data_IF_791809145499
#
_entry.id   IF_791809145499
#
_cell.length_a   1.000
_cell.length_b   1.000
_cell.length_c   1.000
_cell.angle_alpha   90.00
_cell.angle_beta   90.00
_cell.angle_gamma   90.00
#
_symmetry.space_group_name_H-M   'P 1'
#
loop_
_entity.id
_entity.type
_entity.pdbx_description
1 polymer ?
#
# COMPACT_ATOMS: atom_id res chain seq x y z
N UNK A 1 10.02 3.17 -15.54
CA UNK A 1 8.72 3.28 -14.92
C UNK A 1 8.40 2.30 -14.04
N UNK A 2 8.32 2.85 -12.87
CA UNK A 2 7.36 1.94 -11.60
C UNK A 2 6.61 1.54 -11.87
N UNK A 3 5.95 -0.06 -11.91
CA UNK A 3 5.21 -0.58 -11.97
C UNK A 3 3.72 -0.27 -10.94
N UNK A 4 2.92 0.75 -11.43
CA UNK A 4 1.40 1.26 -10.97
C UNK A 4 0.73 0.18 -10.21
N UNK A 5 0.35 0.71 -9.10
CA UNK A 5 -0.61 -1.19 -8.63
C UNK A 5 -1.60 -1.36 -9.61
N UNK A 6 -2.48 -0.55 -10.40
CA UNK A 6 -3.15 -0.70 -11.66
C UNK A 6 -2.49 -1.47 -12.61
N UNK A 7 -1.43 -1.99 -13.10
CA UNK A 7 -0.35 -2.35 -13.94
C UNK A 7 -0.31 -3.55 -13.20
N UNK A 8 -0.28 -3.80 -11.99
CA UNK A 8 0.19 -5.20 -11.19
C UNK A 8 -1.26 -5.88 -11.56
N UNK A 9 -2.34 -4.95 -11.24
CA UNK A 9 -3.90 -5.60 -11.10
C UNK A 9 -4.27 -6.18 -12.65
N UNK A 10 -3.87 -5.68 -13.43
CA UNK A 10 -3.62 -6.08 -14.74
C UNK A 10 -3.48 -7.03 -15.14
N UNK A 11 -1.87 -6.91 -14.91
CA UNK A 11 -0.98 -8.67 -14.68
C UNK A 11 -1.74 -9.39 -14.16
N UNK A 12 -2.22 -9.73 -13.22
CA UNK A 12 -2.68 -10.59 -12.31
C UNK A 12 -4.33 -11.05 -12.81
N UNK A 13 -4.99 -10.38 -13.20
CA UNK A 13 -6.41 -10.51 -14.71
C UNK A 13 -5.49 -11.24 -15.77
N UNK A 14 -4.71 -10.95 -16.09
CA UNK A 14 -4.09 -11.89 -17.36
C UNK A 14 -3.58 -12.84 -17.06
N UNK A 15 -2.95 -13.45 -15.83
CA UNK A 15 -2.71 -14.53 -14.96
C UNK A 15 -4.03 -15.66 -14.71
N UNK A 16 -4.60 -14.95 -13.97
CA UNK A 16 -5.94 -15.48 -14.13
C UNK A 16 -6.79 -16.41 -15.17
N UNK A 17 -7.11 -15.83 -16.43
CA UNK A 17 -6.86 -15.94 -17.56
C UNK A 17 -6.34 -17.46 -18.22
N UNK A 18 -4.84 -17.35 -17.84
CA UNK A 18 -3.60 -18.53 -18.56
C UNK A 18 -4.01 -19.18 -17.49
N UNK A 19 -4.68 -18.81 -16.12
CA UNK A 19 -4.99 -20.21 -15.38
C UNK A 19 -5.78 -21.13 -15.39
N UNK A 20 -6.67 -20.74 -15.77
CA UNK A 20 -8.02 -21.23 -16.21
C UNK A 20 -7.81 -21.70 -17.73
N UNK A 21 -6.91 -21.51 -18.59
CA UNK A 21 -6.70 -22.23 -20.18
C UNK A 21 -5.59 -23.39 -19.17
N UNK A 22 -5.17 -23.31 -18.63
CA UNK A 22 -4.01 -24.42 -18.01
C UNK A 22 -5.18 -25.43 -17.62
N UNK A 23 -6.15 -24.78 -16.52
CA UNK A 23 -6.68 -25.76 -15.93
C UNK A 23 -7.47 -26.49 -17.22
N UNK A 24 -8.23 -26.06 -18.17
CA UNK A 24 -8.88 -26.90 -19.17
C UNK A 24 -8.40 -27.46 -20.08
N UNK A 25 -6.44 -27.71 -19.87
CA UNK A 25 -5.46 -28.44 -20.64
C UNK A 25 -5.61 -29.70 -19.65
N UNK A 26 -5.60 -29.44 -18.14
CA UNK A 26 -5.13 -30.33 -17.06
C UNK A 26 -7.03 -31.46 -17.48
N UNK A 27 -8.33 -30.51 -17.56
CA UNK A 27 -9.40 -31.45 -17.79
C UNK A 27 -9.70 -32.47 -18.91
N UNK A 28 -9.38 -32.24 -20.08
CA UNK A 28 -9.01 -32.71 -21.34
C UNK A 28 -8.56 -34.90 -20.66
N UNK A 29 -7.73 -34.43 -20.16
CA UNK A 29 -7.34 -35.96 -19.34
C UNK A 29 -6.42 -36.82 -20.31
N UNK A 30 -5.32 -36.04 -21.11
CA UNK A 30 -4.42 -36.65 -21.56
C UNK A 30 -2.85 -36.59 -21.07
N UNK A 31 -2.06 -37.51 -21.23
CA UNK A 31 -1.21 -37.47 -20.59
C UNK A 31 -0.02 -36.14 -20.84
N UNK A 32 -0.21 -35.75 -22.32
CA UNK A 32 0.07 -34.62 -22.43
C UNK A 32 -0.16 -32.97 -22.01
N UNK A 33 -1.51 -33.56 -21.79
CA UNK A 33 -2.71 -32.46 -21.01
C UNK A 33 -2.19 -32.09 -19.42
N UNK A 34 -2.36 -32.98 -18.74
CA UNK A 34 -1.87 -33.07 -16.97
C UNK A 34 -0.49 -32.63 -16.96
N UNK A 35 0.63 -32.87 -17.92
CA UNK A 35 2.11 -32.77 -17.74
C UNK A 35 1.99 -30.92 -18.18
N UNK A 36 1.32 -30.90 -19.06
CA UNK A 36 1.57 -29.47 -19.86
C UNK A 36 1.17 -27.77 -18.97
N UNK A 37 -0.43 -28.93 -18.34
CA UNK A 37 -0.83 -28.13 -17.47
C UNK A 37 -0.61 -27.57 -16.22
N UNK A 38 0.05 -29.02 -15.43
CA UNK A 38 0.71 -29.06 -14.55
C UNK A 38 1.56 -27.72 -14.35
N UNK A 39 2.80 -27.91 -15.43
CA UNK A 39 3.73 -26.92 -15.26
C UNK A 39 3.43 -25.16 -15.63
N UNK A 40 2.37 -25.06 -16.35
CA UNK A 40 1.76 -23.81 -16.82
C UNK A 40 1.35 -23.07 -15.39
N UNK A 41 0.73 -24.50 -14.61
CA UNK A 41 0.14 -23.69 -12.89
C UNK A 41 0.95 -23.16 -12.60
N UNK A 42 2.36 -23.85 -11.78
CA UNK A 42 2.66 -23.99 -11.10
C UNK A 42 4.18 -22.88 -11.80
N UNK A 43 4.12 -22.69 -12.81
CA UNK A 43 5.04 -21.46 -13.55
C UNK A 43 3.81 -20.06 -12.75
N UNK A 44 3.02 -20.32 -13.14
CA UNK A 44 1.48 -19.14 -13.46
C UNK A 44 1.69 -18.75 -11.68
N UNK A 45 1.50 -19.45 -10.93
CA UNK A 45 1.79 -19.46 -9.05
C UNK A 45 2.37 -18.66 -8.34
N UNK A 46 3.77 -18.89 -8.93
CA UNK A 46 5.18 -18.42 -8.79
C UNK A 46 5.09 -17.15 -9.35
N UNK A 47 4.69 -16.43 -10.65
CA UNK A 47 4.47 -15.28 -10.84
C UNK A 47 3.34 -14.13 -10.08
N UNK A 48 2.15 -14.70 -9.76
CA UNK A 48 1.10 -14.72 -8.72
C UNK A 48 1.37 -14.32 -7.44
N UNK A 49 2.37 -14.86 -7.09
CA UNK A 49 3.01 -14.76 -5.79
C UNK A 49 4.08 -13.34 -5.78
N UNK A 50 4.19 -13.60 -6.68
CA UNK A 50 5.68 -12.45 -6.91
C UNK A 50 5.59 -10.86 -6.83
N UNK A 51 3.84 -10.84 -8.15
CA UNK A 51 3.36 -9.76 -8.03
C UNK A 51 2.22 -9.36 -6.79
N UNK A 52 2.05 -10.08 -6.16
CA UNK A 52 1.10 -9.92 -5.02
C UNK A 52 2.10 -9.26 -3.90
N UNK A 53 3.38 -9.90 -3.82
CA UNK A 53 4.54 -9.24 -3.07
C UNK A 53 4.76 -8.00 -3.29
N UNK A 54 4.87 -7.66 -4.79
CA UNK A 54 5.24 -6.09 -4.79
C UNK A 54 4.16 -5.29 -5.11
N UNK A 55 2.99 -5.87 -5.08
CA UNK A 55 1.57 -5.16 -4.73
C UNK A 55 1.76 -4.29 -3.23
N UNK A 56 2.38 -5.60 -2.09
CA UNK A 56 1.86 -5.33 -0.68
C UNK A 56 3.12 -4.60 -0.88
N UNK A 57 4.31 -4.51 -0.89
CA UNK A 57 5.34 -3.98 -0.82
C UNK A 57 4.82 -2.16 -1.51
N UNK A 58 4.10 -1.91 -2.53
CA UNK A 58 3.76 -0.74 -3.06
C UNK A 58 2.42 -0.38 -2.12
N UNK A 59 1.65 -1.27 -1.77
CA UNK A 59 0.59 -0.79 -0.67
C UNK A 59 1.01 -0.24 0.41
N UNK A 60 2.11 -1.08 1.04
CA UNK A 60 3.07 -0.57 2.47
C UNK A 60 3.98 0.66 2.03
N UNK A 61 4.10 0.97 0.74
CA UNK A 61 4.91 2.05 0.53
C UNK A 61 3.70 3.40 0.47
N UNK A 62 3.11 3.06 -0.17
CA UNK A 62 1.47 4.18 0.21
C UNK A 62 0.89 4.61 1.50
N UNK A 63 0.96 3.13 2.00
CA UNK A 63 0.61 3.35 3.60
C UNK A 63 1.32 3.83 4.30
N UNK A 64 2.61 3.98 4.27
CA UNK A 64 3.67 4.72 4.75
C UNK A 64 3.76 6.47 3.71
N UNK A 65 2.54 6.88 4.55
CA UNK A 65 2.25 8.21 3.51
C UNK A 65 3.35 8.58 4.24
N UNK A 66 3.90 9.50 2.59
CA UNK A 66 5.11 10.32 2.74
C UNK A 66 5.03 11.03 4.00
N UNK A 67 4.02 12.22 4.05
CA UNK A 67 3.72 12.66 4.94
C UNK A 67 3.36 12.26 6.46
N UNK A 68 3.17 11.28 6.90
CA UNK A 68 2.99 10.30 8.33
C UNK A 68 4.07 10.86 9.16
N UNK A 69 5.24 10.55 9.03
CA UNK A 69 6.45 10.88 9.84
C UNK A 69 7.06 12.15 9.82
N UNK A 70 6.67 13.58 8.95
CA UNK A 70 6.37 14.20 9.05
C UNK A 70 5.59 14.87 9.91
N UNK A 71 4.20 14.99 9.51
CA UNK A 71 3.12 15.39 10.55
C UNK A 71 3.27 14.89 11.79
N UNK A 72 3.71 13.75 12.27
CA UNK A 72 4.17 13.21 13.63
C UNK A 72 5.31 14.19 14.68
N UNK A 73 6.33 14.43 13.65
CA UNK A 73 7.38 15.09 14.30
C UNK A 73 6.65 16.58 14.07
N UNK A 74 6.36 17.30 13.29
CA UNK A 74 5.95 18.81 13.86
C UNK A 74 4.71 18.79 14.46
N UNK A 75 3.95 17.92 14.81
CA UNK A 75 2.61 17.25 15.98
C UNK A 75 3.33 17.54 17.18
N UNK A 76 4.33 16.38 17.26
CA UNK A 76 4.98 17.05 18.59
C UNK A 76 6.29 17.87 18.33
N UNK A 77 6.67 18.94 17.91
CA UNK A 77 7.43 20.03 18.33
C UNK A 77 6.65 21.28 18.53
N UNK A 78 4.92 21.37 18.08
CA UNK A 78 4.24 22.21 18.79
C UNK A 78 3.66 21.92 20.05
N UNK A 79 3.57 20.35 19.99
CA UNK A 79 3.33 19.88 21.29
C UNK A 79 3.81 20.56 22.32
N UNK A 80 5.45 20.54 22.25
CA UNK A 80 6.73 20.76 22.99
C UNK A 80 6.33 22.16 23.48
N UNK A 81 6.21 23.00 22.25
CA UNK A 81 6.18 24.21 22.65
C UNK A 81 4.97 25.18 23.18
N UNK A 82 3.90 24.14 23.03
CA UNK A 82 2.63 24.52 23.71
C UNK A 82 3.17 24.55 25.08
N UNK A 83 3.33 23.56 25.48
CA UNK A 83 4.20 23.09 27.06
C UNK A 83 4.70 23.76 27.56
N UNK A 84 5.49 24.41 26.92
CA UNK A 84 6.89 26.03 27.55
C UNK A 84 5.83 27.24 27.47
N UNK A 85 4.85 27.28 26.81
CA UNK A 85 4.39 28.50 26.24
C UNK A 85 2.81 29.01 27.28
N UNK A 86 2.37 27.13 28.16
CA UNK A 86 1.19 27.44 29.15
C UNK A 86 1.44 28.21 30.09
N UNK A 87 2.56 28.41 30.36
CA UNK A 87 2.56 29.01 32.17
C UNK A 87 2.93 30.53 31.76
N UNK A 88 3.84 31.16 30.66
CA UNK A 88 4.13 32.47 31.02
C UNK A 88 3.19 33.40 29.32
N UNK A 89 2.36 32.42 28.06
CA UNK A 89 1.88 33.04 27.38
C UNK A 89 0.61 32.35 26.96
N UNK A 90 -0.46 31.98 28.09
CA UNK A 90 -1.54 31.57 27.77
C UNK A 90 -2.36 31.73 26.27
N UNK A 91 -2.39 32.26 25.74
CA UNK A 91 -3.06 33.14 24.48
C UNK A 91 -2.28 32.64 23.47
N UNK A 92 -0.67 32.42 23.31
CA UNK A 92 0.22 32.02 22.45
C UNK A 92 0.10 30.10 22.66
N UNK A 93 -0.26 29.32 23.61
CA UNK A 93 -0.36 28.42 24.29
C UNK A 93 -1.98 27.66 23.27
N UNK A 94 -3.13 28.62 23.36
CA UNK A 94 -4.19 28.50 22.97
C UNK A 94 -4.19 28.28 21.13
N UNK A 95 -3.28 29.37 20.69
CA UNK A 95 -2.92 29.15 18.96
C UNK A 95 -2.55 27.98 18.65
N UNK A 96 -1.29 27.70 19.01
CA UNK A 96 -0.61 26.26 18.91
C UNK A 96 -1.59 25.23 18.60
N UNK A 97 -2.37 25.39 19.80
CA UNK A 97 -3.37 24.24 20.00
C UNK A 97 -4.06 24.17 19.38
N UNK A 98 -4.42 25.47 18.55
CA UNK A 98 -5.09 25.32 17.52
C UNK A 98 -4.62 24.82 16.19
N UNK A 99 -3.22 25.06 16.16
CA UNK A 99 -2.57 24.52 15.01
C UNK A 99 -2.00 23.40 14.89
N UNK A 100 -2.71 22.98 15.80
CA UNK A 100 -2.26 21.44 16.10
C UNK A 100 -3.16 20.46 15.19
N UNK A 101 -4.63 20.95 16.01
CA UNK A 101 -5.46 20.49 15.44
C UNK A 101 -5.92 20.95 14.06
N UNK A 102 -5.70 22.02 13.20
CA UNK A 102 -5.63 22.17 11.46
C UNK A 102 -4.70 21.36 11.17
N UNK A 103 -3.39 20.76 11.52
CA UNK A 103 -2.31 20.02 11.04
C UNK A 103 -2.93 18.44 10.89
N UNK A 104 -3.65 17.78 12.34
CA UNK A 104 -4.34 16.81 12.15
C UNK A 104 -5.53 16.63 11.25
N UNK A 105 -6.32 17.34 10.58
CA UNK A 105 -7.37 17.84 10.49
C UNK A 105 -6.96 17.69 8.69
N UNK A 106 -5.83 18.41 8.26
CA UNK A 106 -4.89 18.71 6.79
C UNK A 106 -4.21 16.71 6.59
N UNK A 107 -3.49 16.10 7.84
CA UNK A 107 -3.26 14.88 7.67
C UNK A 107 -4.21 14.11 7.16
N UNK A 108 -5.48 14.42 8.01
CA UNK A 108 -7.13 13.10 7.46
C UNK A 108 -7.30 13.82 5.97
N UNK A 109 -7.43 14.73 5.54
CA UNK A 109 -7.54 15.07 3.99
C UNK A 109 -6.36 14.72 3.29
N UNK A 110 -5.42 13.97 3.70
CA UNK A 110 -4.23 13.83 3.01
C UNK A 110 -4.00 12.05 2.83
N UNK A 111 -4.69 11.35 3.98
CA UNK A 111 -4.32 9.95 4.10
C UNK A 111 -5.68 9.35 3.65
#
# INVERSE_FOLDING_TARGET
MYDSIEEIDEQLEKLRKRKEKAKDLIDMNTYGGLVRGSVQRAGIKEKENELLRRREQLLKRGKTSQHGPYFEQAGKALDDLAAVLAHDHPEEEKRIRAMIKELKEVRSELD
#
